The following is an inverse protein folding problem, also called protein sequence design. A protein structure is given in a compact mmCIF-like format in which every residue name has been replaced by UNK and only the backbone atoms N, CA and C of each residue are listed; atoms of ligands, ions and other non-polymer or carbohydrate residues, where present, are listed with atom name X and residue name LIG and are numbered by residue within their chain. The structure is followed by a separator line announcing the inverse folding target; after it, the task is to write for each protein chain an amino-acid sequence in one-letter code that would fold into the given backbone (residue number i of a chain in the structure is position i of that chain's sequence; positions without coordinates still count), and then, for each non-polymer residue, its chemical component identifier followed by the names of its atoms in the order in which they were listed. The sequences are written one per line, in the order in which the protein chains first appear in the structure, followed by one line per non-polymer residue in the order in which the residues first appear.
data_IF_451119102904
#
_entry.id   IF_451119102904
#
_cell.length_a   1.000
_cell.length_b   1.000
_cell.length_c   1.000
_cell.angle_alpha   90.00
_cell.angle_beta   90.00
_cell.angle_gamma   90.00
#
_symmetry.space_group_name_H-M   'P 1'
#
loop_
_entity.id
_entity.type
_entity.pdbx_description
1 polymer ?
#
# COMPACT_ATOMS: atom_id res chain seq x y z
N UNK A 1 -8.68 -75.15 -8.82
CA UNK A 1 -7.37 -75.41 -8.30
C UNK A 1 -7.14 -73.48 -7.91
N UNK A 2 -7.32 -73.47 -6.19
CA UNK A 2 -7.13 -74.27 -5.47
C UNK A 2 -8.15 -72.74 -4.43
N UNK A 3 -9.20 -72.82 -4.04
CA UNK A 3 -9.62 -73.19 -2.17
C UNK A 3 -9.04 -72.00 -1.83
N UNK A 4 -10.51 -71.25 -1.39
CA UNK A 4 -11.47 -71.72 -0.29
C UNK A 4 -11.06 -71.27 0.96
N UNK A 5 -11.35 -70.18 1.96
CA UNK A 5 -11.76 -69.90 3.20
C UNK A 5 -12.21 -68.41 3.15
N UNK A 6 -13.05 -67.70 3.68
CA UNK A 6 -14.69 -68.04 4.24
C UNK A 6 -14.61 -68.38 5.80
N UNK A 7 -15.27 -66.73 6.33
CA UNK A 7 -16.27 -66.82 6.98
C UNK A 7 -16.41 -65.72 7.48
N UNK A 8 -17.88 -65.39 7.19
CA UNK A 8 -19.18 -65.18 8.07
C UNK A 8 -19.06 -65.05 9.38
N UNK A 9 -20.11 -64.68 10.07
CA UNK A 9 -21.45 -64.06 9.93
C UNK A 9 -21.56 -62.86 10.91
N UNK A 10 -22.83 -61.78 10.97
CA UNK A 10 -24.54 -62.21 10.95
C UNK A 10 -24.79 -60.41 11.22
N UNK A 11 -25.75 -60.42 10.71
CA UNK A 11 -26.89 -59.29 10.74
C UNK A 11 -27.45 -59.41 12.26
N UNK A 12 -28.12 -58.28 12.63
CA UNK A 12 -29.42 -57.96 13.13
C UNK A 12 -29.39 -56.71 14.03
N UNK A 13 -30.13 -55.44 13.75
CA UNK A 13 -32.10 -55.62 13.63
C UNK A 13 -32.42 -55.45 14.86
N UNK A 14 -33.19 -54.44 15.09
CA UNK A 14 -34.47 -54.77 16.40
C UNK A 14 -33.74 -53.18 17.32
N UNK A 15 -33.93 -52.02 17.43
CA UNK A 15 -35.91 -51.47 17.71
C UNK A 15 -36.06 -52.00 18.89
N UNK A 16 -36.31 -50.51 20.00
CA UNK A 16 -37.42 -50.13 20.40
C UNK A 16 -37.30 -49.92 22.19
N UNK A 17 -37.43 -48.62 22.43
CA UNK A 17 -38.17 -48.74 23.69
C UNK A 17 -37.88 -49.24 25.18
N UNK A 18 -38.34 -48.82 26.21
CA UNK A 18 -38.91 -46.94 27.06
C UNK A 18 -38.45 -46.82 28.17
N UNK A 19 -38.10 -45.71 28.80
CA UNK A 19 -38.62 -45.07 29.58
C UNK A 19 -38.41 -45.44 30.87
N UNK A 20 -38.37 -44.08 31.76
CA UNK A 20 -38.17 -43.76 33.64
C UNK A 20 -37.53 -44.59 33.95
N UNK A 21 -37.02 -43.37 35.26
CA UNK A 21 -37.63 -42.53 35.96
C UNK A 21 -36.42 -41.89 36.56
N UNK A 22 -36.07 -40.44 36.57
CA UNK A 22 -37.51 -39.19 37.90
C UNK A 22 -36.55 -38.09 37.57
N UNK A 23 -37.47 -37.16 37.06
CA UNK A 23 -38.89 -36.09 37.60
C UNK A 23 -37.76 -35.70 38.74
N UNK A 24 -37.91 -34.11 38.49
CA UNK A 24 -38.50 -33.03 39.12
C UNK A 24 -37.68 -32.37 40.00
N UNK A 25 -37.91 -31.19 40.72
CA UNK A 25 -38.65 -29.88 40.08
C UNK A 25 -37.95 -28.39 40.48
N UNK A 26 -38.51 -27.45 39.85
CA UNK A 26 -38.44 -26.41 40.23
C UNK A 26 -37.55 -25.19 40.93
N UNK A 27 -37.23 -24.13 40.90
CA UNK A 27 -37.82 -22.92 41.27
C UNK A 27 -37.06 -21.36 40.61
N UNK A 28 -38.11 -20.67 39.91
CA UNK A 28 -37.63 -19.40 39.88
C UNK A 28 -37.16 -18.55 41.00
N UNK A 29 -36.13 -17.85 40.58
CA UNK A 29 -35.92 -16.38 41.64
C UNK A 29 -35.37 -15.39 41.18
N UNK A 30 -35.35 -14.16 40.58
CA UNK A 30 -34.82 -13.13 40.17
C UNK A 30 -34.16 -12.35 41.43
N UNK A 31 -32.91 -11.65 41.39
CA UNK A 31 -33.02 -10.41 42.07
C UNK A 31 -33.12 -9.20 41.66
N UNK A 32 -34.77 -8.93 42.24
CA UNK A 32 -34.56 -7.29 42.07
C UNK A 32 -34.13 -6.17 42.13
N UNK A 33 -34.07 -5.07 41.42
CA UNK A 33 -33.71 -3.76 41.15
C UNK A 33 -33.81 -2.97 42.42
N UNK A 34 -32.73 -2.33 42.82
CA UNK A 34 -32.56 -1.40 43.83
C UNK A 34 -32.57 -0.08 42.97
N UNK A 35 -33.38 0.80 43.09
CA UNK A 35 -33.20 2.05 42.89
C UNK A 35 -32.14 2.91 43.27
N UNK A 36 -31.53 3.75 42.06
CA UNK A 36 -31.16 5.23 41.77
C UNK A 36 -31.29 5.81 40.99
N UNK A 37 -32.28 6.44 40.19
CA UNK A 37 -32.51 7.56 39.72
C UNK A 37 -31.85 8.97 40.33
N UNK A 38 -30.94 9.22 39.55
CA UNK A 38 -30.87 10.57 39.61
C UNK A 38 -30.12 10.52 37.70
N UNK A 39 -31.50 11.49 38.08
CA UNK A 39 -31.39 12.39 36.66
C UNK A 39 -30.18 12.89 35.83
N UNK A 40 -29.73 13.00 34.89
CA UNK A 40 -29.23 14.02 33.82
C UNK A 40 -29.58 13.60 32.42
N UNK A 41 -30.63 14.28 32.67
CA UNK A 41 -31.41 15.01 31.09
C UNK A 41 -30.87 15.46 30.59
N UNK A 42 -30.43 15.71 29.17
CA UNK A 42 -29.71 16.99 28.47
C UNK A 42 -28.28 16.81 28.37
N UNK A 43 -27.93 15.50 27.63
CA UNK A 43 -26.53 15.78 26.86
C UNK A 43 -27.13 16.18 25.71
N UNK A 44 -26.86 17.47 25.45
CA UNK A 44 -27.25 18.16 23.84
C UNK A 44 -26.54 17.46 22.98
N UNK A 45 -27.07 16.47 21.86
CA UNK A 45 -26.32 15.90 21.34
C UNK A 45 -25.96 17.12 20.14
N UNK A 46 -24.63 17.14 20.60
CA UNK A 46 -23.97 17.98 19.72
C UNK A 46 -23.93 17.60 18.09
N UNK A 47 -24.16 18.53 17.11
CA UNK A 47 -24.59 17.78 15.78
C UNK A 47 -22.87 17.70 15.38
N UNK A 48 -22.78 16.06 14.91
CA UNK A 48 -21.05 16.16 14.63
C UNK A 48 -21.72 16.64 13.42
N UNK A 49 -21.01 18.16 13.56
CA UNK A 49 -20.57 18.43 11.66
C UNK A 49 -19.48 17.72 11.23
N UNK A 50 -20.39 17.11 10.27
CA UNK A 50 -19.94 16.54 8.97
C UNK A 50 -19.44 17.90 8.34
N UNK A 51 -18.33 18.82 8.70
CA UNK A 51 -17.85 19.57 8.25
C UNK A 51 -17.80 19.35 6.20
N UNK A 52 -18.66 19.25 5.97
CA UNK A 52 -18.90 19.75 4.07
C UNK A 52 -17.97 20.91 3.80
N UNK A 53 -16.91 20.51 3.58
CA UNK A 53 -15.49 21.36 3.53
C UNK A 53 -16.32 21.38 1.51
N UNK A 54 -17.30 22.60 1.72
CA UNK A 54 -17.24 23.09 0.43
C UNK A 54 -15.94 23.49 -0.24
N UNK A 55 -15.85 22.63 -1.31
CA UNK A 55 -14.32 23.06 -1.77
C UNK A 55 -14.67 24.42 -3.03
N UNK A 56 -13.44 25.30 -1.84
CA UNK A 56 -12.55 26.39 -2.65
C UNK A 56 -12.89 26.66 -4.13
N UNK A 57 -13.29 26.99 -4.59
CA UNK A 57 -13.28 27.15 -5.73
C UNK A 57 -12.26 27.72 -6.24
N UNK A 58 -11.30 27.20 -6.71
CA UNK A 58 -10.21 27.56 -7.37
C UNK A 58 -9.33 27.35 -8.33
N UNK A 59 -9.01 27.96 -9.46
CA UNK A 59 -8.80 27.52 -11.07
C UNK A 59 -7.10 26.82 -10.89
N UNK A 60 -7.42 26.52 -11.76
CA UNK A 60 -6.22 25.43 -12.48
C UNK A 60 -5.10 26.86 -12.15
N UNK A 61 -5.45 28.06 -13.26
CA UNK A 61 -4.60 29.19 -13.41
C UNK A 61 -3.88 29.54 -11.57
N UNK A 62 -4.11 29.96 -11.06
CA UNK A 62 -4.40 30.18 -9.34
C UNK A 62 -3.53 29.56 -8.64
N UNK A 63 -3.55 28.05 -9.08
CA UNK A 63 -2.55 26.91 -8.63
C UNK A 63 -1.12 26.96 -9.13
N UNK A 64 -1.61 27.39 -10.35
CA UNK A 64 0.22 27.26 -11.44
C UNK A 64 0.19 28.57 -10.97
N UNK A 65 -0.33 29.83 -10.94
CA UNK A 65 0.45 30.76 -9.98
C UNK A 65 0.86 30.52 -8.50
N UNK A 66 0.45 30.29 -7.68
CA UNK A 66 0.97 30.04 -6.48
C UNK A 66 2.30 28.92 -6.80
N UNK A 67 2.22 27.89 -7.03
CA UNK A 67 3.66 27.16 -7.46
C UNK A 67 4.89 28.23 -8.49
N UNK A 68 4.34 28.95 -9.48
CA UNK A 68 5.20 29.89 -9.83
C UNK A 68 5.60 31.17 -9.30
N UNK A 69 4.90 31.95 -8.26
CA UNK A 69 5.51 32.58 -7.23
C UNK A 69 7.21 32.03 -6.47
N UNK A 70 6.86 30.50 -6.58
CA UNK A 70 7.82 29.61 -5.75
C UNK A 70 9.04 29.00 -6.61
N UNK A 71 9.17 29.32 -8.03
CA UNK A 71 9.68 28.86 -8.90
C UNK A 71 10.91 29.20 -8.97
N UNK A 72 12.10 28.37 -9.94
CA UNK A 72 13.61 29.00 -9.25
C UNK A 72 14.20 28.26 -10.93
N UNK A 73 14.76 29.26 -12.06
CA UNK A 73 15.16 28.45 -12.89
C UNK A 73 16.20 27.98 -12.68
N UNK A 74 16.97 28.17 -11.35
CA UNK A 74 18.32 27.02 -11.16
C UNK A 74 18.48 26.30 -10.42
N UNK A 75 17.48 25.78 -10.07
CA UNK A 75 16.86 25.09 -9.28
C UNK A 75 16.42 23.74 -10.37
N UNK A 76 15.21 24.49 -10.90
CA UNK A 76 15.02 23.80 -12.44
C UNK A 76 15.95 23.17 -13.31
N UNK A 77 16.83 23.53 -13.05
CA UNK A 77 18.11 22.76 -13.58
C UNK A 77 18.90 21.79 -13.04
N UNK A 78 18.84 21.85 -11.79
CA UNK A 78 19.46 20.72 -11.41
C UNK A 78 18.03 19.73 -11.03
N UNK A 79 17.26 20.02 -11.06
CA UNK A 79 15.78 18.71 -10.57
C UNK A 79 15.90 18.56 -11.71
N UNK A 80 15.78 19.07 -13.21
CA UNK A 80 15.48 18.06 -14.47
C UNK A 80 16.90 16.74 -14.69
N UNK A 81 18.13 17.17 -14.12
CA UNK A 81 19.10 16.26 -14.39
C UNK A 81 18.94 15.33 -13.15
N UNK A 82 18.42 15.46 -11.75
CA UNK A 82 18.02 14.72 -10.52
C UNK A 82 16.59 13.78 -11.09
N UNK A 83 15.72 14.47 -11.65
CA UNK A 83 14.39 13.39 -12.13
C UNK A 83 14.55 13.17 -13.47
N UNK A 84 15.80 13.04 -13.89
CA UNK A 84 16.42 12.31 -14.99
C UNK A 84 15.17 12.43 -16.29
N UNK A 85 14.80 14.31 -16.62
CA UNK A 85 13.83 14.27 -17.37
C UNK A 85 14.06 13.76 -19.04
N UNK A 86 15.20 13.82 -19.33
CA UNK A 86 15.74 12.76 -20.94
C UNK A 86 15.73 11.32 -20.99
N UNK A 87 15.24 10.90 -20.00
CA UNK A 87 15.09 9.31 -19.50
C UNK A 87 14.17 8.69 -18.97
N UNK A 88 13.49 8.42 -18.18
CA UNK A 88 11.87 7.94 -17.88
C UNK A 88 11.16 8.96 -17.36
N UNK A 89 11.80 10.43 -17.20
CA UNK A 89 11.05 11.27 -17.03
C UNK A 89 10.63 12.00 -18.39
N UNK A 90 10.76 11.71 -19.41
CA UNK A 90 10.67 12.42 -20.50
C UNK A 90 9.34 13.31 -20.78
N UNK A 91 9.11 14.31 -21.26
CA UNK A 91 7.96 15.11 -20.88
C UNK A 91 7.75 15.97 -20.05
N UNK A 92 8.49 15.77 -18.93
CA UNK A 92 8.62 16.55 -16.96
C UNK A 92 9.47 18.33 -17.91
N UNK A 93 8.25 18.96 -16.73
CA UNK A 93 8.36 20.39 -17.15
C UNK A 93 8.97 20.71 -15.67
N UNK A 94 9.77 21.11 -15.59
CA UNK A 94 10.27 21.13 -13.90
C UNK A 94 10.46 23.42 -13.70
N UNK A 95 9.29 23.37 -13.08
CA UNK A 95 9.54 24.55 -12.12
C UNK A 95 10.43 25.18 -11.21
N UNK A 96 10.99 24.26 -10.59
CA UNK A 96 12.09 24.57 -9.36
C UNK A 96 11.58 24.72 -8.26
N UNK A 97 10.26 24.26 -8.00
CA UNK A 97 9.39 24.43 -6.68
C UNK A 97 10.11 23.26 -5.58
N UNK A 98 10.42 23.32 -4.16
CA UNK A 98 11.04 23.05 -3.48
C UNK A 98 10.06 21.78 -2.90
N UNK A 99 10.04 20.79 -2.84
CA UNK A 99 8.81 19.82 -2.24
C UNK A 99 8.34 20.47 -0.89
N UNK A 100 9.04 20.89 0.38
CA UNK A 100 8.42 21.63 1.11
C UNK A 100 7.42 22.94 0.68
N UNK A 101 7.42 23.66 -0.20
CA UNK A 101 7.27 24.92 -0.83
C UNK A 101 5.75 23.95 -1.32
N UNK A 102 5.79 22.92 -1.96
CA UNK A 102 4.57 22.36 -2.65
C UNK A 102 3.62 21.38 -1.86
N UNK A 103 4.03 21.07 -0.79
CA UNK A 103 3.34 20.53 0.71
C UNK A 103 2.69 21.53 1.35
N UNK A 104 3.36 22.45 1.36
CA UNK A 104 2.88 24.15 1.99
C UNK A 104 1.73 24.90 1.19
N UNK A 105 1.55 24.69 0.04
CA UNK A 105 0.82 24.99 -0.89
C UNK A 105 -0.35 24.01 -1.35
N UNK A 106 -0.13 22.98 -1.24
CA UNK A 106 -0.92 21.83 -1.24
C UNK A 106 -2.30 21.88 0.12
N UNK A 107 -1.59 22.06 1.34
CA UNK A 107 -1.97 22.42 2.42
C UNK A 107 -3.18 23.34 2.95
N UNK A 108 -2.23 24.40 2.42
CA UNK A 108 -3.37 25.95 1.84
C UNK A 108 -5.08 25.82 1.01
N UNK A 109 -4.71 24.90 0.33
CA UNK A 109 -5.61 24.58 -0.67
C UNK A 109 -6.65 23.66 -0.35
N UNK A 110 -6.55 23.07 0.70
CA UNK A 110 -7.23 22.58 1.08
C UNK A 110 -7.44 21.20 0.53
N UNK A 111 -8.73 20.41 0.54
CA UNK A 111 -9.27 19.05 -0.53
C UNK A 111 -9.42 19.64 -1.78
N UNK A 112 -8.92 19.54 -3.05
CA UNK A 112 -9.53 19.90 -4.12
C UNK A 112 -10.50 18.77 -5.17
N UNK A 113 -11.11 19.23 -5.82
CA UNK A 113 -12.32 18.48 -6.36
C UNK A 113 -11.75 17.55 -7.46
N UNK A 114 -11.78 16.11 -7.38
CA UNK A 114 -11.71 15.52 -8.45
C UNK A 114 -11.42 15.92 -9.99
N UNK A 115 -12.26 16.99 -10.18
CA UNK A 115 -11.89 17.68 -11.49
C UNK A 115 -10.19 18.30 -11.87
N UNK A 116 -10.12 18.48 -10.70
CA UNK A 116 -8.99 19.82 -10.63
C UNK A 116 -8.14 18.81 -10.45
N UNK A 117 -7.72 17.59 -9.99
CA UNK A 117 -6.82 17.04 -9.56
C UNK A 117 -6.58 15.76 -10.61
N UNK A 118 -7.32 15.91 -11.83
CA UNK A 118 -7.34 15.45 -12.88
C UNK A 118 -6.22 16.21 -13.69
N UNK A 119 -7.05 17.20 -14.05
CA UNK A 119 -5.99 18.24 -14.76
C UNK A 119 -4.57 18.22 -14.67
N UNK A 120 -4.78 18.30 -12.64
CA UNK A 120 -3.14 18.68 -12.22
C UNK A 120 -2.05 17.31 -12.49
N UNK A 121 -2.72 15.88 -12.42
CA UNK A 121 -1.86 14.70 -12.57
C UNK A 121 -1.40 14.82 -14.06
N UNK A 122 -2.25 15.28 -14.88
CA UNK A 122 -2.06 15.04 -16.13
C UNK A 122 -0.80 16.38 -16.79
N UNK A 123 -0.52 17.27 -15.88
CA UNK A 123 -0.05 18.62 -16.18
C UNK A 123 1.23 18.13 -16.90
N UNK A 124 1.60 18.79 -17.75
CA UNK A 124 3.48 18.59 -17.96
C UNK A 124 4.44 19.19 -16.96
N UNK A 125 4.09 20.11 -16.24
CA UNK A 125 4.75 20.72 -14.92
C UNK A 125 4.34 19.59 -13.49
N UNK A 126 5.65 18.72 -13.44
CA UNK A 126 6.38 17.95 -12.51
C UNK A 126 5.82 18.18 -10.71
N UNK A 127 6.19 19.88 -10.48
CA UNK A 127 5.20 20.10 -9.10
C UNK A 127 3.67 20.09 -9.17
N UNK A 128 3.04 20.44 -10.02
CA UNK A 128 1.45 20.36 -10.18
C UNK A 128 1.24 19.02 -10.06
N UNK A 129 1.60 18.07 -10.77
CA UNK A 129 1.57 16.38 -10.10
C UNK A 129 1.75 15.89 -8.85
N UNK A 130 2.72 16.15 -8.71
CA UNK A 130 3.25 15.87 -7.24
C UNK A 130 2.41 16.61 -5.93
N UNK A 131 1.49 17.99 -6.50
CA UNK A 131 0.67 18.22 -5.73
C UNK A 131 -0.87 17.65 -5.46
N UNK A 132 -0.99 17.17 -6.32
CA UNK A 132 -1.89 16.58 -6.71
C UNK A 132 -1.96 15.04 -6.11
N UNK A 133 -0.90 14.64 -5.73
CA UNK A 133 -0.46 13.21 -5.61
C UNK A 133 -0.67 13.45 -3.90
N UNK A 134 0.34 14.75 -3.65
CA UNK A 134 -0.29 14.87 -2.39
C UNK A 134 -1.58 15.40 -1.84
N UNK A 135 -2.42 16.10 -2.46
CA UNK A 135 -3.57 16.37 -2.08
C UNK A 135 -3.99 15.09 -2.03
N UNK A 136 -4.38 14.50 -2.65
CA UNK A 136 -4.94 13.10 -2.67
C UNK A 136 -4.94 12.01 -1.58
N UNK A 137 -3.36 11.68 -1.08
CA UNK A 137 -2.90 11.23 -0.29
C UNK A 137 -3.45 11.97 1.32
N UNK A 138 -3.52 13.15 0.79
CA UNK A 138 -3.52 13.99 2.26
C UNK A 138 -5.08 13.76 2.59
N UNK A 139 -5.87 13.65 1.62
CA UNK A 139 -7.31 13.30 1.52
C UNK A 139 -7.85 11.92 2.19
N UNK A 140 -6.79 10.98 1.57
CA UNK A 140 -7.01 9.47 1.58
C UNK A 140 -6.95 9.43 3.42
N UNK A 141 -6.02 10.14 3.50
CA UNK A 141 -5.34 9.59 5.01
C UNK A 141 -6.21 10.62 6.15
N UNK A 142 -7.10 11.39 5.84
CA UNK A 142 -8.25 12.13 6.92
C UNK A 142 -9.55 11.74 6.74
N UNK A 143 -9.60 10.89 5.51
CA UNK A 143 -10.88 9.90 5.57
C UNK A 143 -11.27 8.50 6.22
N UNK A 144 -12.38 8.44 6.88
CA UNK A 144 -12.57 7.48 7.49
C UNK A 144 -13.67 6.82 6.91
N UNK A 145 -14.71 6.70 6.19
CA UNK A 145 -15.62 6.69 5.16
C UNK A 145 -15.59 5.70 4.57
N UNK A 146 -15.57 4.43 4.77
CA UNK A 146 -15.37 3.26 3.61
C UNK A 146 -15.40 3.24 2.46
N UNK A 147 -16.34 3.88 2.29
CA UNK A 147 -17.17 4.33 0.67
C UNK A 147 -16.57 5.41 0.26
N UNK A 148 -15.49 6.55 0.77
CA UNK A 148 -15.31 7.60 0.17
C UNK A 148 -13.80 7.11 0.35
N UNK A 149 -13.18 6.35 0.67
CA UNK A 149 -12.04 5.40 0.73
C UNK A 149 -11.77 4.86 -0.14
N UNK A 150 -12.98 4.01 -0.68
CA UNK A 150 -13.10 3.47 -2.05
C UNK A 150 -12.79 4.10 -3.31
N UNK A 151 -13.80 5.14 -3.23
CA UNK A 151 -13.79 6.53 -4.29
C UNK A 151 -12.18 7.15 -4.33
N UNK A 152 -11.81 7.46 -3.66
CA UNK A 152 -10.39 8.06 -3.67
C UNK A 152 -9.33 6.96 -4.44
N UNK A 153 -9.12 5.71 -4.16
CA UNK A 153 -8.54 4.70 -4.29
C UNK A 153 -8.87 4.17 -5.82
N UNK A 154 -10.45 4.42 -6.35
CA UNK A 154 -10.66 4.19 -7.61
C UNK A 154 -9.86 5.32 -8.63
N UNK A 155 -10.62 6.97 -8.01
CA UNK A 155 -9.62 7.54 -8.62
C UNK A 155 -8.36 7.83 -8.31
N UNK A 156 -7.49 7.34 -7.97
CA UNK A 156 -6.10 7.05 -8.02
C UNK A 156 -5.74 6.38 -8.90
N UNK A 157 -6.17 5.09 -9.06
CA UNK A 157 -5.89 4.07 -9.65
C UNK A 157 -6.50 4.23 -11.62
N UNK A 158 -7.34 5.19 -11.70
CA UNK A 158 -7.79 5.45 -12.77
C UNK A 158 -6.50 6.91 -13.32
N UNK A 159 -6.40 7.34 -12.48
CA UNK A 159 -6.04 8.67 -12.99
C UNK A 159 -4.10 8.52 -12.79
N UNK A 160 -3.23 7.77 -12.35
CA UNK A 160 -2.03 7.79 -11.92
C UNK A 160 -1.21 7.09 -13.28
N UNK A 161 -1.86 6.45 -13.93
CA UNK A 161 -1.67 6.05 -15.31
C UNK A 161 -1.22 7.15 -16.59
N UNK A 162 -1.98 8.66 -16.08
CA UNK A 162 -2.34 10.01 -16.79
C UNK A 162 -1.11 10.85 -16.26
N UNK A 163 -0.30 10.23 -14.96
CA UNK A 163 1.28 11.08 -15.00
C UNK A 163 2.00 11.08 -13.36
N UNK A 164 1.44 10.29 -12.98
CA UNK A 164 2.14 9.18 -12.31
C UNK A 164 3.48 8.46 -12.56
N UNK A 165 4.29 9.54 -13.10
CA UNK A 165 5.30 8.31 -14.00
C UNK A 165 6.52 9.10 -13.76
N UNK A 166 7.09 9.42 -12.54
CA UNK A 166 8.33 8.98 -11.59
C UNK A 166 8.45 8.49 -10.77
N UNK A 167 9.59 7.96 -9.95
CA UNK A 167 9.36 7.53 -8.75
C UNK A 167 9.46 8.47 -7.43
N UNK A 168 9.53 9.34 -7.60
CA UNK A 168 8.69 10.34 -6.51
C UNK A 168 7.57 10.84 -6.36
N UNK A 169 6.49 10.44 -7.30
CA UNK A 169 5.35 10.44 -7.42
C UNK A 169 4.77 9.31 -7.18
N UNK A 170 5.71 8.03 -7.27
CA UNK A 170 5.02 7.12 -7.32
C UNK A 170 5.50 6.84 -5.68
N UNK A 171 6.48 6.50 -4.70
CA UNK A 171 7.04 6.71 -3.42
C UNK A 171 5.90 6.84 -2.50
N UNK A 172 5.79 8.79 -2.78
CA UNK A 172 4.94 9.50 -2.50
C UNK A 172 3.55 9.53 -2.12
N UNK A 173 2.94 7.88 -3.22
CA UNK A 173 1.59 7.81 -2.87
C UNK A 173 1.39 6.11 -2.61
N UNK A 174 2.08 5.14 -3.35
CA UNK A 174 1.63 4.18 -3.18
C UNK A 174 1.69 3.21 -1.93
N UNK A 175 2.44 3.52 -1.16
CA UNK A 175 2.35 3.20 0.43
C UNK A 175 1.31 3.59 1.87
N UNK A 176 0.69 4.90 0.64
CA UNK A 176 0.12 5.40 1.70
C UNK A 176 -1.44 5.21 1.20
N UNK A 177 -2.03 5.34 -0.14
CA UNK A 177 -2.85 4.54 -0.24
C UNK A 177 -3.24 3.32 -1.11
N UNK A 178 -2.45 2.84 -1.60
CA UNK A 178 -2.46 1.52 -2.68
C UNK A 178 -2.14 0.31 -0.86
N UNK A 179 -1.00 0.32 -0.54
CA UNK A 179 -0.64 -0.09 0.72
C UNK A 179 -1.72 -0.19 1.76
N UNK A 180 -2.20 1.23 1.77
CA UNK A 180 -3.00 1.38 3.09
C UNK A 180 -4.43 1.07 3.09
N UNK A 181 -4.86 1.20 1.54
CA UNK A 181 -6.31 0.42 1.17
C UNK A 181 -6.50 -0.99 1.05
N UNK A 182 -5.18 -1.40 0.71
CA UNK A 182 -5.27 -3.34 0.10
C UNK A 182 -4.90 -4.04 1.55
N UNK A 183 -4.34 -3.47 2.50
CA UNK A 183 -3.87 -4.16 3.52
C UNK A 183 -4.68 -5.82 4.34
N UNK A 184 -6.03 -4.57 4.64
CA UNK A 184 -7.03 -5.73 4.92
C UNK A 184 -7.80 -6.32 4.04
N UNK A 185 -7.80 -6.92 2.77
CA UNK A 185 -8.42 -6.77 1.51
C UNK A 185 -7.42 -8.21 1.00
N UNK A 186 -7.19 -9.68 1.38
CA UNK A 186 -6.54 -10.09 0.75
C UNK A 186 -6.78 -10.24 -0.44
N UNK A 187 -7.84 -10.65 -1.33
CA UNK A 187 -8.48 -11.19 -2.76
C UNK A 187 -8.20 -9.63 -3.60
N UNK A 188 -8.94 -8.53 -2.99
CA UNK A 188 -8.20 -7.35 -3.68
C UNK A 188 -6.83 -7.06 -3.62
N UNK A 189 -5.94 -7.15 -2.57
CA UNK A 189 -4.39 -6.78 -2.48
C UNK A 189 -3.71 -8.07 -3.67
N UNK A 190 -3.91 -9.22 -4.04
CA UNK A 190 -3.68 -10.71 -4.39
C UNK A 190 -3.79 -10.11 -5.84
N UNK A 191 -5.25 -9.84 -6.23
CA UNK A 191 -5.74 -9.05 -7.80
C UNK A 191 -4.59 -7.84 -8.39
N UNK A 192 -4.89 -6.73 -7.12
CA UNK A 192 -3.90 -5.48 -7.69
C UNK A 192 -2.23 -6.10 -7.61
N UNK A 193 -1.80 -6.29 -6.74
CA UNK A 193 -0.90 -6.50 -6.63
C UNK A 193 0.00 -7.44 -7.67
N UNK A 194 -0.63 -8.53 -7.62
CA UNK A 194 0.10 -9.57 -8.61
C UNK A 194 -0.22 -9.70 -9.74
N UNK A 195 -1.74 -9.35 -10.41
CA UNK A 195 -2.46 -9.89 -11.55
C UNK A 195 -2.89 -8.54 -12.02
N UNK A 196 -2.41 -7.33 -11.52
CA UNK A 196 -2.77 -6.11 -12.59
C UNK A 196 -1.02 -5.14 -12.63
N UNK A 197 -0.60 -5.14 -11.07
CA UNK A 197 0.45 -4.13 -11.14
C UNK A 197 1.75 -4.44 -11.27
N UNK A 198 1.98 -6.08 -10.92
CA UNK A 198 3.32 -6.58 -11.38
C UNK A 198 3.64 -7.40 -12.19
N UNK A 199 2.46 -7.65 -13.10
CA UNK A 199 2.68 -8.10 -14.39
C UNK A 199 2.72 -7.07 -15.59
N UNK A 200 2.12 -5.74 -15.03
CA UNK A 200 1.97 -4.58 -15.98
C UNK A 200 3.60 -4.29 -16.70
N UNK A 201 3.24 -4.03 -18.17
CA UNK A 201 4.97 -3.46 -19.18
C UNK A 201 5.00 -2.32 -18.38
N UNK A 202 4.17 -1.48 -18.01
CA UNK A 202 4.35 0.01 -17.34
C UNK A 202 5.59 0.01 -15.88
N UNK A 203 6.52 0.17 -16.38
CA UNK A 203 7.86 0.21 -15.01
C UNK A 203 6.93 0.73 -13.60
N UNK A 204 5.98 2.08 -13.69
CA UNK A 204 5.41 2.86 -12.66
C UNK A 204 4.45 2.15 -11.88
N UNK A 205 4.06 0.96 -12.70
CA UNK A 205 3.19 0.32 -12.17
C UNK A 205 3.45 -1.07 -11.32
N UNK A 206 4.92 -1.86 -12.09
CA UNK A 206 5.65 -2.63 -11.42
C UNK A 206 6.41 -1.95 -9.98
N UNK A 207 6.36 -0.67 -9.91
CA UNK A 207 7.00 0.14 -8.53
C UNK A 207 5.84 0.03 -7.49
N UNK A 208 4.58 0.82 -8.48
CA UNK A 208 3.91 1.04 -6.98
C UNK A 208 3.55 -0.35 -6.48
N UNK A 209 3.66 -1.64 -6.92
CA UNK A 209 3.33 -2.78 -6.50
C UNK A 209 4.26 -2.61 -5.26
N UNK A 210 5.61 -2.71 -5.38
CA UNK A 210 6.49 -3.22 -4.44
C UNK A 210 6.49 -2.16 -3.52
N UNK A 211 7.00 -1.01 -4.05
CA UNK A 211 6.51 0.26 -2.27
C UNK A 211 5.07 0.03 -2.11
N UNK A 212 4.32 -0.10 -2.33
CA UNK A 212 2.91 -0.34 -1.70
C UNK A 212 3.22 -1.26 -0.37
N UNK A 213 3.74 -2.10 -0.69
CA UNK A 213 4.21 -3.77 0.73
C UNK A 213 5.00 -2.74 1.89
N UNK A 214 5.26 -1.79 1.52
CA UNK A 214 5.95 -1.14 2.54
C UNK A 214 4.80 -1.07 4.01
N UNK A 215 3.81 -0.64 3.75
CA UNK A 215 2.58 -0.71 4.87
C UNK A 215 2.67 -1.72 5.56
N UNK A 216 2.65 -3.09 4.99
CA UNK A 216 2.45 -4.33 5.13
C UNK A 216 3.65 -4.78 6.26
N UNK A 217 5.26 -4.53 5.67
CA UNK A 217 6.06 -4.27 6.53
C UNK A 217 6.35 -3.59 7.59
N UNK A 218 5.37 -2.51 7.94
CA UNK A 218 5.31 -1.96 9.29
C UNK A 218 4.29 -2.85 9.67
N UNK A 219 3.63 -3.61 9.47
CA UNK A 219 2.66 -4.33 10.35
C UNK A 219 3.25 -5.95 11.19
N UNK A 220 4.49 -6.00 9.98
CA UNK A 220 5.08 -7.10 10.72
C UNK A 220 4.91 -8.09 9.51
N UNK A 221 4.34 -7.57 8.10
CA UNK A 221 3.99 -8.55 7.20
C UNK A 221 4.65 -8.68 6.10
N UNK A 222 5.04 -9.52 5.39
CA UNK A 222 6.85 -10.01 4.57
C UNK A 222 6.54 -10.36 3.40
N UNK A 223 5.51 -11.55 3.69
CA UNK A 223 5.47 -12.69 2.96
C UNK A 223 5.01 -11.86 0.82
N UNK A 224 3.91 -10.57 1.06
CA UNK A 224 3.83 -10.00 -0.01
C UNK A 224 5.05 -9.42 -0.73
N UNK A 225 6.12 -8.35 0.13
CA UNK A 225 7.27 -8.14 -0.07
C UNK A 225 7.97 -9.14 -0.89
N UNK A 226 7.94 -10.07 0.03
CA UNK A 226 9.09 -11.30 -0.49
C UNK A 226 8.46 -12.35 -2.25
N UNK A 227 7.31 -12.53 -2.57
CA UNK A 227 6.45 -12.54 -3.45
C UNK A 227 6.86 -11.73 -4.61
N UNK A 228 6.89 -10.47 -4.68
CA UNK A 228 7.04 -9.30 -5.18
C UNK A 228 8.43 -9.36 -5.64
N UNK A 229 8.99 -9.74 -4.28
CA UNK A 229 10.66 -9.51 -5.31
C UNK A 229 11.33 -10.35 -5.84
N UNK A 230 10.20 -11.80 -5.52
CA UNK A 230 10.44 -13.21 -6.29
C UNK A 230 10.26 -12.70 -7.89
N UNK A 231 9.30 -12.34 -8.25
CA UNK A 231 8.50 -11.93 -9.24
C UNK A 231 9.76 -10.96 -10.01
N UNK A 232 9.97 -9.93 -9.31
CA UNK A 232 10.95 -8.81 -10.07
C UNK A 232 12.24 -9.34 -10.34
N UNK A 233 13.26 -10.83 -9.88
CA UNK A 233 14.35 -10.91 -9.61
C UNK A 233 14.96 -10.68 -11.39
N UNK A 234 14.11 -11.15 -12.34
CA UNK A 234 14.56 -10.73 -13.34
C UNK A 234 13.97 -9.56 -14.69
N UNK A 235 13.25 -8.55 -13.73
CA UNK A 235 13.01 -7.69 -14.12
C UNK A 235 13.77 -6.55 -15.03
N UNK A 236 13.69 -5.95 -16.31
CA UNK A 236 14.56 -5.98 -16.94
C UNK A 236 15.19 -4.38 -16.24
N UNK A 237 14.07 -3.54 -15.92
CA UNK A 237 14.22 -1.75 -15.15
C UNK A 237 14.97 -1.91 -13.98
N UNK A 238 16.19 -0.92 -14.34
CA UNK A 238 17.14 -1.01 -12.59
C UNK A 238 16.10 -0.01 -11.88
N UNK A 239 14.86 0.69 -12.34
CA UNK A 239 14.07 1.49 -11.01
C UNK A 239 13.40 0.65 -10.43
N UNK A 240 13.05 -0.67 -10.78
CA UNK A 240 12.11 -1.76 -10.02
C UNK A 240 13.47 -2.17 -9.20
N UNK A 241 14.34 -3.10 -9.47
CA UNK A 241 15.32 -3.40 -8.65
C UNK A 241 16.23 -2.52 -7.51
N UNK A 242 16.21 -1.14 -8.43
CA UNK A 242 16.11 -0.12 -6.65
C UNK A 242 15.06 -0.56 -5.99
N UNK A 243 13.68 -0.17 -6.40
CA UNK A 243 12.89 -0.55 -5.30
C UNK A 243 12.52 -1.35 -4.52
N UNK A 244 12.47 -2.60 -5.27
CA UNK A 244 12.71 -3.73 -4.35
C UNK A 244 14.52 -4.16 -3.67
N UNK A 245 15.31 -3.95 -3.94
CA UNK A 245 15.69 -3.73 -3.25
C UNK A 245 15.86 -2.92 -1.57
N UNK A 246 15.70 -1.50 -2.10
CA UNK A 246 15.00 -0.62 -1.13
C UNK A 246 14.25 -1.41 -0.13
N UNK A 247 13.14 -1.90 -0.83
CA UNK A 247 12.16 -2.21 0.01
C UNK A 247 12.56 -3.62 1.17
N UNK A 248 13.36 -4.90 0.43
CA UNK A 248 14.14 -5.61 0.97
C UNK A 248 14.86 -4.88 2.05
N UNK A 249 15.55 -3.84 1.80
CA UNK A 249 16.41 -3.09 3.43
C UNK A 249 15.38 -2.68 4.21
N UNK A 250 14.43 -2.00 3.76
CA UNK A 250 12.99 -1.62 4.98
C UNK A 250 12.56 -2.87 5.99
N UNK A 251 12.25 -4.30 5.05
CA UNK A 251 11.61 -5.34 5.80
C UNK A 251 12.98 -5.82 6.40
N UNK A 252 14.21 -5.60 6.32
CA UNK A 252 15.20 -6.16 7.16
C UNK A 252 15.98 -5.44 8.14
N UNK A 253 15.48 -3.99 8.23
CA UNK A 253 14.88 -3.17 9.77
C UNK A 253 14.50 -3.70 10.21
N UNK A 254 13.40 -4.49 10.09
CA UNK A 254 12.32 -4.98 11.27
C UNK A 254 13.07 -6.41 11.07
N UNK A 255 13.36 -7.29 10.49
CA UNK A 255 13.24 -8.69 10.56
C UNK A 255 14.76 -8.92 9.43
N UNK A 256 15.88 -9.25 10.25
CA UNK A 256 16.86 -9.24 9.84
C UNK A 256 17.09 -10.90 9.01
N UNK A 257 16.63 -11.65 10.38
CA UNK A 257 16.91 -13.26 9.62
C UNK A 257 15.74 -12.99 8.11
N UNK A 258 14.71 -12.81 8.06
CA UNK A 258 13.74 -12.88 7.03
C UNK A 258 14.68 -12.17 6.05
N UNK A 259 15.13 -11.28 5.94
CA UNK A 259 16.02 -10.79 5.08
C UNK A 259 16.91 -11.55 4.47
N UNK A 260 17.78 -12.18 5.82
CA UNK A 260 19.08 -13.20 5.22
C UNK A 260 18.40 -14.40 4.59
N UNK A 261 17.65 -14.90 5.22
CA UNK A 261 16.87 -16.18 4.52
C UNK A 261 16.78 -15.84 3.15
N UNK A 262 15.67 -15.01 3.00
CA UNK A 262 15.50 -14.45 0.95
C UNK A 262 16.53 -14.97 0.35
N UNK A 263 17.90 -13.90 0.71
CA UNK A 263 19.23 -13.44 0.55
C UNK A 263 19.63 -14.70 0.28
N UNK A 264 19.57 -15.87 1.52
CA UNK A 264 20.37 -17.49 1.04
C UNK A 264 19.96 -18.08 0.07
N UNK A 265 18.78 -18.06 -0.58
CA UNK A 265 18.02 -18.75 -1.52
C UNK A 265 18.22 -18.12 -3.00
N UNK A 266 17.90 -16.38 -2.87
CA UNK A 266 17.85 -15.91 -4.02
C UNK A 266 19.01 -14.86 -4.54
N UNK A 267 20.17 -14.55 -3.59
CA UNK A 267 21.29 -13.85 -3.96
C UNK A 267 22.00 -13.82 -4.88
N UNK A 268 21.97 -15.26 -5.76
CA UNK A 268 22.50 -15.74 -6.53
C UNK A 268 21.72 -15.59 -8.19
N UNK A 269 20.54 -15.36 -7.86
CA UNK A 269 20.44 -15.08 -9.33
C UNK A 269 19.63 -13.31 -9.01
N UNK A 270 19.92 -12.60 -7.89
CA UNK A 270 19.65 -11.13 -7.86
C UNK A 270 20.22 -10.30 -8.99
N UNK A 271 19.65 -9.30 -9.38
CA UNK A 271 20.09 -8.07 -10.24
C UNK A 271 21.50 -7.47 -8.69
N UNK A 272 22.28 -6.96 -9.65
CA UNK A 272 23.27 -6.77 -8.66
C UNK A 272 22.51 -5.12 -7.76
N UNK A 273 22.21 -4.30 -8.51
CA UNK A 273 21.35 -3.40 -8.00
C UNK A 273 20.45 -3.66 -6.78
N UNK A 274 19.61 -4.45 -7.31
CA UNK A 274 18.81 -5.27 -6.06
C UNK A 274 19.70 -5.48 -4.74
N UNK A 275 20.59 -6.60 -5.30
CA UNK A 275 21.30 -6.89 -4.10
C UNK A 275 22.12 -5.92 -3.40
N UNK A 276 23.00 -5.24 -3.75
CA UNK A 276 23.49 -3.88 -3.22
C UNK A 276 22.77 -2.96 -2.27
N UNK A 277 21.06 -2.64 -2.84
CA UNK A 277 20.11 -1.93 -1.79
C UNK A 277 20.23 -2.36 -0.75
N UNK A 278 19.71 -4.56 -0.89
CA UNK A 278 18.80 -5.38 0.48
C UNK A 278 20.19 -4.80 1.28
N UNK A 279 21.49 -5.09 0.86
CA UNK A 279 22.32 -5.59 1.78
C UNK A 279 22.86 -3.95 2.24
N UNK A 280 22.86 -2.45 2.15
CA UNK A 280 22.93 -1.35 2.77
C UNK A 280 23.08 -1.42 4.18
N UNK A 281 22.45 -2.14 5.29
CA UNK A 281 22.21 -2.30 6.49
C UNK A 281 23.55 -3.52 7.37
N UNK A 282 23.70 -4.44 6.15
CA UNK A 282 24.45 -5.49 6.47
C UNK A 282 26.33 -5.07 6.69
N UNK A 283 27.21 -5.85 7.79
CA UNK A 283 28.52 -5.37 7.98
C UNK A 283 28.88 -5.53 6.44
N UNK A 284 30.71 -4.86 6.91
CA UNK A 284 31.48 -5.25 4.99
C UNK A 284 31.70 -6.49 4.80
N UNK A 285 31.71 -7.34 5.48
CA UNK A 285 32.15 -8.86 5.80
C UNK A 285 31.23 -9.07 5.20
N UNK A 286 29.60 -9.27 5.49
CA UNK A 286 28.36 -10.00 4.97
C UNK A 286 27.91 -9.31 4.04
N UNK A 287 28.68 -8.25 3.25
CA UNK A 287 28.05 -7.45 2.32
C UNK A 287 29.27 -8.44 1.27
N UNK A 288 30.15 -8.47 1.46
CA UNK A 288 31.64 -9.03 0.20
C UNK A 288 30.98 -10.36 0.21
N UNK A 289 30.57 -11.29 1.67
CA UNK A 289 30.11 -12.62 1.18
C UNK A 289 29.22 -13.08 0.33
N UNK A 290 27.68 -12.10 0.53
CA UNK A 290 26.60 -11.90 -0.94
C UNK A 290 27.20 -11.59 -2.20
N UNK A 291 28.06 -10.48 -2.16
CA UNK A 291 28.62 -9.83 -3.38
C UNK A 291 29.48 -10.86 -4.17
N UNK A 292 30.01 -11.67 -3.81
CA UNK A 292 30.56 -12.89 -4.16
C UNK A 292 29.80 -14.01 -5.09
N UNK A 293 28.59 -14.38 -4.71
CA UNK A 293 27.78 -15.53 -4.67
C UNK A 293 27.64 -14.96 -6.12
N UNK A 294 27.20 -14.20 -6.46
CA UNK A 294 27.00 -13.67 -7.91
C UNK A 294 28.05 -14.33 -9.32
N UNK A 295 29.38 -13.91 -8.77
CA UNK A 295 30.63 -14.22 -9.37
C UNK A 295 30.55 -15.33 -10.64
N UNK A 296 29.94 -16.23 -9.76
CA UNK A 296 29.90 -17.79 -10.71
C UNK A 296 29.16 -17.69 -11.85
N UNK A 297 29.37 -17.38 -12.74
CA UNK A 297 29.20 -18.07 -14.20
C UNK A 297 30.12 -18.09 -15.26
#
# INVERSE_FOLDING_TARGET
MVETRSSRLERQDGQDSTANTLKRTAIEVAPKLTKRARSISNVSLMPTASIELKPKEISLSEIHAQLQSKASKQKAAILTKYFRVAEYGEGDILMGVKVPDVRAISKSLGFLSYSILKELIQSKYHEERLLAVINIVTKFKNTQDPAELREIFGFFIEQMRGGVNNWDLVDSSANQIVGDFLKDKPDIKRLWLYEKLAVSKRLWDRRIAIVSTQCFINNGEYDDTLKLAEMFLNDTEDLIHKATGWTLREMGKKSKQTLVEFLNQHAHKMPRVMLRYSLEKFSEQERRKYMTIGKSK
#
